data_IF_304651133605
#
_entry.id   IF_304651133605
#
_cell.length_a   1.000
_cell.length_b   1.000
_cell.length_c   1.000
_cell.angle_alpha   90.00
_cell.angle_beta   90.00
_cell.angle_gamma   90.00
#
_symmetry.space_group_name_H-M   'P 1'
#
loop_
_entity.id
_entity.type
_entity.pdbx_description
1 polymer ?
#
# COMPACT_ATOMS: atom_id res chain seq x y z
N UNK A 1 -36.96 37.17 -0.77
CA UNK A 1 -35.89 36.84 -0.28
C UNK A 1 -36.07 36.97 1.41
N UNK A 2 -35.74 37.71 1.92
CA UNK A 2 -35.34 37.90 3.52
C UNK A 2 -36.27 36.68 4.82
N UNK A 3 -37.23 36.00 3.93
CA UNK A 3 -37.99 34.83 4.84
C UNK A 3 -37.34 33.50 4.54
N UNK A 4 -36.02 33.54 3.53
CA UNK A 4 -35.67 32.47 3.05
C UNK A 4 -34.17 32.18 3.99
N UNK A 5 -34.18 33.30 4.24
CA UNK A 5 -32.87 33.16 4.98
C UNK A 5 -32.61 32.89 6.54
N UNK A 6 -34.10 33.05 7.22
CA UNK A 6 -33.95 32.34 8.39
C UNK A 6 -34.58 31.25 8.75
N UNK A 7 -34.64 30.10 7.85
CA UNK A 7 -34.64 28.98 7.97
C UNK A 7 -33.01 28.38 7.93
N UNK A 8 -32.50 28.92 7.31
CA UNK A 8 -31.00 27.91 6.90
C UNK A 8 -30.16 28.32 8.20
N UNK A 9 -30.29 29.36 9.24
CA UNK A 9 -29.55 29.59 10.07
C UNK A 9 -30.02 28.75 12.03
N UNK A 10 -31.06 27.80 11.51
CA UNK A 10 -31.61 27.01 12.65
C UNK A 10 -31.28 25.60 12.51
N UNK A 11 -30.56 25.14 11.45
CA UNK A 11 -30.08 23.48 11.30
C UNK A 11 -28.45 23.45 12.10
N UNK A 12 -27.95 24.43 12.61
CA UNK A 12 -26.49 24.28 12.72
C UNK A 12 -26.22 23.90 14.46
N UNK A 13 -27.42 23.27 15.62
CA UNK A 13 -27.62 22.96 16.51
C UNK A 13 -28.54 22.18 16.91
N UNK A 14 -28.42 20.66 16.50
CA UNK A 14 -28.77 19.14 17.31
C UNK A 14 -28.14 18.61 16.62
N UNK A 15 -28.21 17.56 17.78
CA UNK A 15 -27.54 16.29 18.31
C UNK A 15 -27.87 15.13 16.90
N UNK A 16 -27.28 14.19 16.63
CA UNK A 16 -27.23 13.28 15.94
C UNK A 16 -28.08 12.69 15.91
N UNK A 17 -29.86 12.40 15.33
CA UNK A 17 -30.97 11.72 15.23
C UNK A 17 -31.02 11.48 14.25
N UNK A 18 -31.86 10.87 12.72
CA UNK A 18 -32.04 10.89 11.71
C UNK A 18 -33.18 12.06 11.70
N UNK A 19 -33.51 12.53 10.84
CA UNK A 19 -34.41 13.34 10.63
C UNK A 19 -35.91 12.81 10.64
N UNK A 20 -36.94 13.40 11.66
CA UNK A 20 -38.47 12.53 11.48
C UNK A 20 -38.86 13.37 10.53
N UNK A 21 -40.29 12.35 10.29
CA UNK A 21 -41.42 12.62 9.04
C UNK A 21 -41.66 14.28 9.18
N UNK A 22 -41.21 14.72 9.83
CA UNK A 22 -42.17 15.96 9.94
C UNK A 22 -41.28 17.35 9.24
N UNK A 23 -40.30 16.82 8.62
CA UNK A 23 -39.34 17.78 7.96
C UNK A 23 -39.51 17.90 6.47
N UNK A 24 -40.43 16.79 5.70
CA UNK A 24 -41.44 16.26 4.96
C UNK A 24 -42.70 17.52 4.37
N UNK A 25 -43.16 17.99 5.10
CA UNK A 25 -44.45 19.01 5.37
C UNK A 25 -44.63 20.54 5.00
N UNK A 26 -43.25 20.82 5.03
CA UNK A 26 -43.38 22.00 4.96
C UNK A 26 -43.04 22.64 3.45
N UNK A 27 -43.03 21.34 2.54
CA UNK A 27 -42.41 21.63 1.19
C UNK A 27 -43.96 21.45 0.57
N UNK A 28 -44.85 20.75 1.04
CA UNK A 28 -46.57 20.91 0.54
C UNK A 28 -47.63 21.96 0.43
N UNK A 29 -47.03 23.20 0.85
CA UNK A 29 -48.09 24.20 0.51
C UNK A 29 -47.32 25.52 -0.45
N UNK A 30 -47.23 24.90 -1.36
CA UNK A 30 -46.78 25.84 -2.49
C UNK A 30 -48.20 26.52 -3.18
N UNK A 31 -49.57 27.16 -3.06
CA UNK A 31 -50.55 27.47 -3.62
C UNK A 31 -50.30 27.44 -5.23
N UNK A 32 -50.86 27.07 -5.94
CA UNK A 32 -51.08 26.71 -7.50
C UNK A 32 -51.46 28.66 -7.85
N UNK A 33 -50.46 29.17 -8.67
CA UNK A 33 -50.63 30.40 -9.24
C UNK A 33 -51.30 30.24 -10.37
N UNK A 34 -52.63 30.51 -10.86
CA UNK A 34 -53.74 30.00 -11.98
C UNK A 34 -52.54 29.10 -12.92
N UNK A 35 -52.67 27.59 -12.09
CA UNK A 35 -52.69 26.21 -13.64
C UNK A 35 -51.46 26.02 -14.11
N UNK A 36 -50.32 26.94 -13.82
CA UNK A 36 -49.01 27.02 -14.04
C UNK A 36 -48.38 26.22 -12.86
N UNK A 37 -47.63 24.68 -12.87
CA UNK A 37 -46.64 23.89 -12.30
C UNK A 37 -45.55 24.48 -12.37
N UNK A 38 -45.00 25.72 -11.64
CA UNK A 38 -43.65 26.76 -11.29
C UNK A 38 -42.48 26.11 -10.95
N UNK A 39 -42.81 24.62 -10.42
CA UNK A 39 -41.88 23.70 -10.39
C UNK A 39 -41.08 23.07 -11.61
N UNK A 40 -42.00 22.77 -12.26
CA UNK A 40 -42.04 22.29 -13.87
C UNK A 40 -41.72 23.14 -15.05
N UNK A 41 -41.97 24.45 -14.52
CA UNK A 41 -41.69 25.66 -14.99
C UNK A 41 -39.99 25.49 -15.12
N UNK A 42 -39.63 25.85 -14.02
CA UNK A 42 -38.44 25.90 -13.74
C UNK A 42 -37.40 25.00 -13.65
N UNK A 43 -37.53 23.76 -13.60
CA UNK A 43 -37.30 22.88 -14.21
C UNK A 43 -36.92 22.82 -15.76
N UNK A 44 -37.37 23.68 -16.34
CA UNK A 44 -37.56 23.34 -17.84
C UNK A 44 -36.68 24.90 -18.35
N UNK A 45 -36.08 25.92 -17.27
CA UNK A 45 -34.97 26.56 -17.56
C UNK A 45 -32.99 26.00 -17.56
N UNK A 46 -33.06 26.60 -19.44
CA UNK A 46 -31.36 25.39 -19.69
C UNK A 46 -30.64 25.29 -18.21
N UNK A 47 -30.34 26.87 -17.58
CA UNK A 47 -29.91 26.96 -16.28
C UNK A 47 -29.80 25.78 -15.06
N UNK A 48 -30.80 25.95 -14.62
CA UNK A 48 -31.71 25.22 -13.46
C UNK A 48 -31.89 23.67 -14.29
N UNK A 49 -32.03 23.10 -14.62
CA UNK A 49 -32.07 21.78 -15.46
C UNK A 49 -30.35 21.18 -15.26
N UNK A 50 -29.80 22.03 -15.75
CA UNK A 50 -28.32 21.84 -15.53
C UNK A 50 -27.63 21.56 -14.05
N UNK A 51 -27.92 22.61 -13.21
CA UNK A 51 -27.72 23.09 -12.00
C UNK A 51 -28.13 21.66 -11.15
N UNK A 52 -29.42 21.15 -11.56
CA UNK A 52 -30.29 20.29 -11.16
C UNK A 52 -29.93 18.56 -11.64
N UNK A 53 -29.20 18.40 -12.67
CA UNK A 53 -28.61 17.32 -13.21
C UNK A 53 -27.02 17.53 -12.60
N UNK A 54 -26.52 18.39 -12.24
CA UNK A 54 -24.92 18.64 -11.19
C UNK A 54 -24.94 18.16 -10.06
N UNK A 55 -26.06 18.27 -9.46
CA UNK A 55 -27.08 17.72 -8.37
C UNK A 55 -27.01 16.74 -7.68
N UNK A 56 -27.58 15.92 -8.94
CA UNK A 56 -28.21 14.82 -8.99
C UNK A 56 -27.28 13.52 -9.34
N UNK A 57 -25.72 14.01 -10.10
CA UNK A 57 -24.99 13.61 -10.10
C UNK A 57 -23.85 13.78 -9.05
N UNK A 58 -23.43 14.44 -8.43
CA UNK A 58 -22.82 14.59 -7.12
C UNK A 58 -23.53 13.93 -5.93
N UNK A 59 -24.66 13.85 -6.07
CA UNK A 59 -25.54 12.90 -4.85
C UNK A 59 -25.47 11.43 -5.25
N UNK A 60 -25.54 11.15 -6.90
CA UNK A 60 -25.34 9.68 -7.27
C UNK A 60 -23.93 9.11 -6.99
N UNK A 61 -23.06 10.22 -6.93
CA UNK A 61 -21.64 9.98 -6.61
C UNK A 61 -21.22 9.71 -5.33
N UNK A 62 -21.81 10.96 -3.94
CA UNK A 62 -21.71 10.42 -2.86
C UNK A 62 -22.09 9.51 -2.49
N UNK A 63 -23.68 9.17 -2.80
CA UNK A 63 -23.81 7.92 -2.77
C UNK A 63 -23.49 6.35 -2.76
N UNK A 64 -22.17 6.54 -4.01
CA UNK A 64 -20.85 5.59 -4.15
C UNK A 64 -19.80 5.36 -2.68
N UNK A 65 -19.64 6.60 -1.92
CA UNK A 65 -18.59 6.72 -0.33
C UNK A 65 -19.73 6.75 0.11
N UNK A 66 -20.60 6.26 0.55
CA UNK A 66 -21.58 5.76 1.78
C UNK A 66 -21.13 4.82 2.23
N UNK A 67 -20.28 4.77 3.33
CA UNK A 67 -20.02 4.30 4.43
C UNK A 67 -20.97 4.13 5.57
N UNK A 68 -21.16 3.22 6.66
CA UNK A 68 -22.58 3.21 6.97
C UNK A 68 -22.16 4.25 8.55
N UNK A 69 -21.08 4.76 8.80
CA UNK A 69 -20.48 5.89 9.51
C UNK A 69 -19.34 6.75 8.57
N UNK A 70 -19.60 8.33 8.64
CA UNK A 70 -18.63 9.16 7.61
C UNK A 70 -17.26 8.63 8.58
N UNK A 71 -15.93 9.19 7.86
CA UNK A 71 -14.81 9.23 8.05
C UNK A 71 -14.77 9.77 9.23
N UNK A 72 -13.91 9.55 10.56
CA UNK A 72 -13.46 10.35 11.65
C UNK A 72 -14.26 9.65 12.86
N UNK A 73 -15.47 9.13 12.52
CA UNK A 73 -16.27 8.58 13.12
C UNK A 73 -15.99 7.26 13.66
N UNK A 74 -15.84 7.01 15.55
CA UNK A 74 -15.12 5.89 16.31
C UNK A 74 -15.48 4.61 15.85
N UNK A 75 -16.37 4.29 14.46
CA UNK A 75 -17.26 3.12 13.75
C UNK A 75 -16.28 2.96 11.98
N UNK A 76 -15.95 4.47 12.26
CA UNK A 76 -15.15 4.17 10.86
C UNK A 76 -13.93 3.48 10.59
N UNK A 77 -13.08 2.07 9.76
CA UNK A 77 -11.84 2.74 9.40
C UNK A 77 -11.03 3.57 9.29
N UNK A 78 -11.70 5.11 8.65
CA UNK A 78 -11.11 5.71 8.05
C UNK A 78 -11.03 6.60 9.33
N UNK A 79 -9.80 7.69 10.09
CA UNK A 79 -9.62 7.88 11.06
C UNK A 79 -10.32 9.23 11.14
N UNK A 80 -9.72 9.91 12.13
CA UNK A 80 -10.25 11.58 12.21
C UNK A 80 -8.94 12.36 12.20
N UNK A 81 -8.87 12.94 11.19
CA UNK A 81 -7.42 13.49 10.75
C UNK A 81 -7.69 14.22 11.83
N UNK A 82 -8.43 15.37 12.49
CA UNK A 82 -7.81 16.23 13.52
C UNK A 82 -7.75 15.24 14.60
N UNK A 83 -8.03 14.33 15.24
CA UNK A 83 -7.44 13.45 15.81
C UNK A 83 -6.06 12.87 15.84
N UNK A 84 -5.80 12.57 14.78
CA UNK A 84 -4.38 12.09 14.52
C UNK A 84 -3.47 13.28 14.49
N UNK A 85 -3.73 14.57 14.05
CA UNK A 85 -2.31 15.79 13.99
C UNK A 85 -2.56 16.31 15.88
N UNK A 86 -3.83 15.93 16.52
CA UNK A 86 -3.37 16.01 18.08
C UNK A 86 -2.64 15.11 18.60
N UNK A 87 -2.87 13.44 18.28
CA UNK A 87 -1.43 12.86 19.15
C UNK A 87 -0.27 12.31 17.77
N UNK A 88 -0.36 13.27 16.91
CA UNK A 88 1.20 13.08 15.62
C UNK A 88 2.12 12.22 16.39
N UNK A 89 2.85 12.88 17.41
CA UNK A 89 3.89 12.77 18.74
C UNK A 89 3.84 10.96 18.79
N UNK A 90 2.63 11.27 19.55
CA UNK A 90 2.35 9.21 19.96
C UNK A 90 2.58 8.23 18.60
N UNK A 91 1.40 8.85 17.82
CA UNK A 91 1.27 7.81 16.62
C UNK A 91 2.03 7.51 15.76
N UNK A 92 2.85 8.39 15.38
CA UNK A 92 4.02 8.46 14.72
C UNK A 92 5.83 8.32 15.07
N UNK A 93 6.00 8.06 17.00
CA UNK A 93 6.84 7.48 17.19
C UNK A 93 7.33 6.66 16.91
N UNK A 94 9.02 6.61 15.47
CA UNK A 94 9.84 6.18 14.98
C UNK A 94 10.77 6.02 16.01
N UNK A 95 10.90 6.32 16.70
CA UNK A 95 12.04 6.50 17.86
C UNK A 95 12.05 4.88 18.18
N UNK A 96 11.04 4.05 18.63
CA UNK A 96 11.00 3.14 19.19
C UNK A 96 11.84 1.90 18.91
N UNK A 97 12.86 1.47 19.48
CA UNK A 97 13.89 0.25 19.38
C UNK A 97 13.49 -1.16 19.54
N UNK A 98 12.58 -1.08 20.29
CA UNK A 98 11.55 -2.69 20.88
C UNK A 98 10.10 -2.34 20.32
N UNK A 99 9.15 -3.43 19.75
CA UNK A 99 7.80 -3.97 19.31
C UNK A 99 7.83 -4.82 20.85
N UNK A 100 6.44 -4.42 21.23
CA UNK A 100 5.77 -5.38 22.70
C UNK A 100 5.31 -6.80 21.97
N UNK A 101 6.08 -7.68 22.34
CA UNK A 101 6.05 -8.98 21.33
C UNK A 101 6.19 -9.91 20.17
N UNK A 102 6.83 -8.07 19.48
CA UNK A 102 7.48 -8.59 18.09
C UNK A 102 8.97 -8.64 18.44
N UNK A 103 9.54 -10.11 17.94
CA UNK A 103 11.08 -10.22 17.63
C UNK A 103 11.08 -8.91 16.66
N UNK A 104 11.98 -8.15 16.74
CA UNK A 104 12.72 -7.06 15.13
C UNK A 104 13.94 -7.90 15.06
N UNK A 105 14.47 -9.26 15.62
CA UNK A 105 15.86 -9.33 14.94
C UNK A 105 16.70 -9.13 14.92
N UNK A 106 17.04 -7.97 15.97
CA UNK A 106 18.14 -7.20 15.40
C UNK A 106 19.59 -7.31 15.01
N UNK A 107 20.36 -8.74 16.00
CA UNK A 107 21.39 -8.86 15.54
C UNK A 107 21.62 -9.26 13.95
N UNK A 108 20.16 -10.60 13.66
CA UNK A 108 20.11 -10.63 12.30
C UNK A 108 20.44 -9.60 11.39
N UNK A 109 19.48 -8.34 11.42
CA UNK A 109 19.39 -7.05 10.41
C UNK A 109 20.63 -6.72 10.29
N UNK A 110 21.61 -6.46 11.26
CA UNK A 110 22.82 -5.82 11.12
C UNK A 110 23.82 -6.86 10.77
N UNK A 111 23.57 -7.89 10.69
CA UNK A 111 24.60 -9.19 9.94
C UNK A 111 24.28 -8.95 8.11
N UNK A 112 23.01 -9.25 8.26
CA UNK A 112 22.55 -8.71 6.92
C UNK A 112 22.92 -7.78 5.95
N UNK A 113 23.16 -6.37 6.91
CA UNK A 113 23.60 -4.93 6.22
C UNK A 113 24.90 -5.23 5.86
N UNK A 114 25.70 -5.69 6.99
CA UNK A 114 26.90 -6.03 6.57
C UNK A 114 27.41 -6.67 4.95
N UNK A 115 26.71 -8.13 5.10
CA UNK A 115 26.44 -8.62 4.03
C UNK A 115 25.88 -7.77 2.19
N UNK A 116 25.26 -7.39 2.26
CA UNK A 116 24.62 -6.03 1.77
C UNK A 116 25.36 -5.40 1.13
N UNK A 117 26.63 -4.64 2.10
CA UNK A 117 27.58 -4.00 1.76
C UNK A 117 28.67 -4.02 0.98
N UNK A 118 28.71 -5.21 0.65
CA UNK A 118 29.45 -6.31 -0.12
C UNK A 118 29.00 -6.90 -1.34
N UNK A 119 27.77 -6.89 -1.60
CA UNK A 119 26.79 -6.72 -2.87
C UNK A 119 26.62 -5.67 -3.45
N UNK A 120 26.25 -4.36 -2.54
CA UNK A 120 25.85 -3.27 -3.33
C UNK A 120 26.66 -2.60 -3.98
N UNK A 121 27.97 -3.01 -4.07
CA UNK A 121 29.01 -2.09 -4.95
C UNK A 121 28.83 -2.41 -6.50
N UNK A 122 28.05 -3.59 -7.14
CA UNK A 122 28.00 -3.86 -8.41
C UNK A 122 26.52 -3.70 -8.67
N UNK A 123 26.06 -2.77 -7.94
CA UNK A 123 24.37 -2.08 -8.50
C UNK A 123 25.11 -1.16 -10.04
N UNK A 124 24.12 -1.68 -11.01
CA UNK A 124 23.81 -1.34 -12.18
C UNK A 124 22.93 -0.06 -12.74
N UNK A 125 22.44 -0.26 -11.25
CA UNK A 125 21.09 0.43 -12.46
C UNK A 125 20.80 2.25 -12.20
N UNK A 126 20.63 2.59 -13.77
CA UNK A 126 20.81 4.20 -13.69
C UNK A 126 19.37 5.05 -12.60
N UNK A 127 19.94 6.49 -12.45
CA UNK A 127 19.02 7.07 -12.04
C UNK A 127 17.77 7.11 -12.24
N UNK A 128 18.01 7.29 -13.74
CA UNK A 128 16.15 7.43 -15.08
C UNK A 128 16.28 6.15 -15.84
N UNK A 129 15.46 6.56 -16.75
CA UNK A 129 15.68 5.17 -18.10
C UNK A 129 16.63 5.28 -18.85
N UNK A 130 16.81 4.54 -18.98
CA UNK A 130 18.31 3.76 -19.86
C UNK A 130 18.00 3.02 -20.33
N UNK A 131 18.75 3.00 -22.06
CA UNK A 131 18.43 1.65 -22.71
C UNK A 131 18.73 0.75 -22.48
N UNK A 132 18.68 -0.69 -22.09
CA UNK A 132 19.21 -1.72 -21.85
C UNK A 132 19.06 -2.06 -20.35
N UNK A 133 17.93 -1.10 -19.82
CA UNK A 133 17.23 -1.65 -18.43
C UNK A 133 16.04 -1.42 -18.20
N UNK A 134 15.46 -2.38 -17.65
CA UNK A 134 14.07 -1.99 -17.18
C UNK A 134 13.57 -0.99 -16.27
N UNK A 135 14.42 -1.08 -14.68
CA UNK A 135 14.73 -0.47 -13.93
C UNK A 135 15.35 0.76 -14.10
N UNK A 136 14.76 1.53 -13.12
CA UNK A 136 15.55 2.82 -12.71
C UNK A 136 15.19 3.45 -11.42
N UNK A 137 16.04 3.79 -10.71
CA UNK A 137 16.06 4.56 -9.06
C UNK A 137 15.04 5.48 -8.93
N UNK A 138 14.61 6.36 -10.21
CA UNK A 138 13.68 7.67 -10.08
C UNK A 138 12.42 7.07 -10.74
N UNK A 139 11.83 6.27 -10.19
CA UNK A 139 10.64 5.67 -10.28
C UNK A 139 9.59 6.06 -8.78
N UNK A 140 8.41 6.44 -9.13
CA UNK A 140 7.31 7.20 -7.78
C UNK A 140 7.16 5.79 -7.05
N UNK A 141 7.51 4.70 -7.56
CA UNK A 141 6.87 3.38 -7.26
C UNK A 141 7.73 2.74 -5.87
N UNK A 142 8.91 2.39 -6.22
CA UNK A 142 10.03 1.47 -6.40
C UNK A 142 11.39 1.93 -6.07
N UNK A 143 11.79 2.48 -5.15
CA UNK A 143 12.75 3.34 -5.36
C UNK A 143 14.05 3.17 -4.73
N UNK A 144 15.50 3.88 -4.13
CA UNK A 144 16.61 3.20 -3.80
C UNK A 144 16.51 2.41 -2.29
N UNK A 145 15.83 2.90 -1.32
CA UNK A 145 15.98 2.10 0.10
C UNK A 145 15.61 0.58 -0.67
N UNK A 146 14.17 0.77 -1.22
CA UNK A 146 13.43 -0.68 -1.14
C UNK A 146 14.61 -1.68 -2.13
N UNK A 147 14.53 -0.31 -3.55
CA UNK A 147 15.37 -1.04 -4.58
C UNK A 147 17.26 -1.68 -4.63
N UNK A 148 17.43 -0.83 -3.65
CA UNK A 148 19.12 -1.45 -3.31
C UNK A 148 18.64 -2.37 -2.31
N UNK A 149 17.74 -2.50 -1.02
CA UNK A 149 17.38 -3.83 -0.65
C UNK A 149 17.12 -5.44 -1.37
N UNK A 150 16.28 -4.72 -1.94
CA UNK A 150 15.94 -6.08 -2.82
C UNK A 150 16.85 -6.51 -4.28
N UNK A 151 18.07 -6.14 -4.78
CA UNK A 151 19.04 -6.36 -5.06
C UNK A 151 19.57 -7.23 -4.47
N UNK A 152 19.95 -6.54 -3.58
CA UNK A 152 20.45 -7.38 -2.30
C UNK A 152 20.48 -8.55 -1.65
N UNK A 153 19.07 -8.01 -1.77
CA UNK A 153 18.67 -9.80 -1.07
C UNK A 153 18.47 -10.64 -2.13
N UNK A 154 18.21 -10.51 -3.19
CA UNK A 154 18.15 -11.99 -4.29
C UNK A 154 19.38 -12.14 -4.80
N UNK A 155 20.61 -11.54 -4.71
CA UNK A 155 21.62 -11.62 -4.87
C UNK A 155 22.71 -12.60 -3.38
N UNK A 156 22.08 -11.87 -2.29
CA UNK A 156 22.32 -13.32 -1.68
C UNK A 156 21.63 -14.28 -1.28
N UNK A 157 20.62 -14.52 -2.01
CA UNK A 157 19.43 -15.78 -1.46
C UNK A 157 19.27 -16.69 -2.89
N UNK A 158 19.83 -15.83 -3.87
CA UNK A 158 19.96 -16.58 -4.70
C UNK A 158 18.71 -17.74 -5.11
N UNK A 159 17.54 -17.05 -5.46
CA UNK A 159 15.84 -18.00 -5.07
C UNK A 159 16.17 -18.75 -6.69
N UNK A 160 15.75 -19.72 -6.44
CA UNK A 160 15.00 -20.81 -7.86
C UNK A 160 13.84 -19.98 -8.27
N UNK A 161 12.89 -19.42 -7.74
CA UNK A 161 11.55 -19.32 -7.95
C UNK A 161 10.92 -18.13 -6.89
N UNK A 162 10.62 -16.51 -8.03
CA UNK A 162 10.27 -15.86 -7.24
C UNK A 162 8.64 -15.78 -7.62
N UNK A 163 7.20 -15.82 -6.81
CA UNK A 163 6.34 -15.20 -7.11
C UNK A 163 6.11 -13.95 -6.53
N UNK A 164 5.01 -13.11 -7.18
CA UNK A 164 4.94 -11.69 -6.92
C UNK A 164 3.50 -11.58 -7.35
N UNK A 165 3.12 -10.79 -5.73
CA UNK A 165 1.69 -10.35 -6.29
C UNK A 165 1.95 -8.68 -5.77
N UNK A 166 1.11 -8.12 -7.05
CA UNK A 166 1.31 -6.70 -7.47
C UNK A 166 2.42 -6.28 -8.29
N UNK A 167 2.79 -6.26 -9.05
CA UNK A 167 3.83 -6.11 -10.39
C UNK A 167 4.29 -4.98 -11.23
N UNK A 168 5.25 -4.65 -10.67
CA UNK A 168 5.78 -3.48 -12.06
C UNK A 168 7.33 -3.17 -11.68
N UNK A 169 8.16 -1.96 -10.97
CA UNK A 169 9.24 -1.30 -11.42
C UNK A 169 10.08 -2.52 -10.19
N UNK A 170 9.26 -3.32 -8.83
CA UNK A 170 9.66 -4.21 -8.63
C UNK A 170 10.08 -5.91 -9.35
N UNK A 171 9.39 -6.09 -10.09
CA UNK A 171 9.80 -7.19 -11.38
C UNK A 171 10.60 -6.92 -12.31
N UNK A 172 11.12 -5.39 -12.96
CA UNK A 172 11.72 -4.43 -13.82
C UNK A 172 13.07 -4.84 -12.89
N UNK A 173 13.29 -4.41 -11.71
CA UNK A 173 14.12 -4.74 -10.78
C UNK A 173 14.63 -5.85 -10.62
N UNK A 174 13.67 -7.13 -10.27
CA UNK A 174 14.26 -8.38 -10.18
C UNK A 174 14.52 -9.08 -11.79
N UNK A 175 14.05 -8.64 -12.96
CA UNK A 175 14.28 -9.33 -14.52
C UNK A 175 15.59 -8.68 -14.64
N UNK A 176 15.90 -7.81 -14.72
CA UNK A 176 17.39 -6.93 -14.81
C UNK A 176 18.30 -7.48 -13.64
N UNK A 177 18.16 -7.73 -11.91
CA UNK A 177 18.83 -8.79 -11.48
C UNK A 177 19.53 -10.12 -11.91
N UNK A 178 18.08 -10.85 -12.49
CA UNK A 178 18.47 -12.63 -12.90
C UNK A 178 19.39 -12.21 -14.17
N UNK A 179 18.66 -11.03 -15.11
CA UNK A 179 20.13 -10.93 -16.27
C UNK A 179 21.38 -10.90 -16.14
N UNK A 180 21.61 -10.18 -14.95
CA UNK A 180 23.01 -9.83 -15.04
C UNK A 180 23.65 -10.32 -14.28
N UNK A 181 23.29 -10.79 -13.17
CA UNK A 181 24.10 -11.50 -11.64
C UNK A 181 23.05 -12.77 -11.51
N UNK A 182 22.04 -13.45 -11.33
CA UNK A 182 21.52 -15.20 -11.51
C UNK A 182 21.85 -15.61 -12.90
N UNK A 183 22.14 -15.60 -13.95
CA UNK A 183 21.97 -16.14 -14.98
C UNK A 183 20.90 -16.46 -15.39
N UNK A 184 20.34 -15.97 -15.20
CA UNK A 184 18.58 -16.06 -16.11
C UNK A 184 17.94 -17.36 -15.43
N UNK A 185 18.76 -17.72 -13.91
CA UNK A 185 18.24 -18.95 -13.70
C UNK A 185 16.71 -18.99 -12.69
N UNK A 186 16.53 -17.51 -12.18
CA UNK A 186 15.50 -17.17 -11.51
C UNK A 186 13.92 -17.98 -12.30
N UNK A 187 12.87 -18.55 -12.16
CA UNK A 187 11.75 -18.49 -12.52
C UNK A 187 10.78 -17.46 -11.99
N UNK A 188 10.15 -16.50 -12.50
CA UNK A 188 9.07 -15.70 -11.65
C UNK A 188 7.67 -16.04 -12.66
N UNK A 189 6.71 -15.88 -11.26
CA UNK A 189 5.75 -15.70 -11.50
C UNK A 189 4.27 -14.73 -10.82
N UNK A 190 4.55 -13.80 -11.91
CA UNK A 190 3.61 -12.32 -11.37
C UNK A 190 2.25 -12.60 -11.31
N UNK A 191 1.44 -11.98 -10.75
CA UNK A 191 0.09 -11.93 -10.21
C UNK A 191 -0.10 -10.41 -10.68
N UNK A 192 -0.69 -9.91 -11.39
CA UNK A 192 -1.35 -8.56 -11.60
C UNK A 192 -2.84 -8.38 -12.09
N UNK A 193 -3.62 -8.06 -11.68
CA UNK A 193 -5.01 -8.00 -12.56
C UNK A 193 -5.05 -6.90 -13.63
N UNK A 194 -3.98 -5.90 -13.18
CA UNK A 194 -3.78 -4.25 -13.81
C UNK A 194 -2.48 -4.19 -14.87
N UNK A 195 -2.34 -5.57 -15.90
CA UNK A 195 -0.55 -5.76 -16.14
C UNK A 195 0.03 -4.43 -17.09
N UNK A 196 -0.79 -3.35 -17.07
CA UNK A 196 -0.25 -1.92 -17.83
C UNK A 196 0.85 -1.76 -17.78
N UNK A 197 1.73 -1.66 -16.23
CA UNK A 197 2.51 -1.32 -16.15
C UNK A 197 3.53 -2.12 -16.12
N UNK A 198 3.55 -3.20 -16.13
CA UNK A 198 3.84 -4.65 -16.12
C UNK A 198 4.57 -4.54 -17.49
N UNK A 199 3.52 -4.42 -18.61
CA UNK A 199 3.86 -5.03 -20.01
C UNK A 199 4.47 -3.69 -20.44
N UNK A 200 4.45 -2.34 -20.13
CA UNK A 200 4.98 -1.43 -20.34
C UNK A 200 6.82 -1.71 -20.21
N UNK A 201 7.46 -2.49 -18.86
CA UNK A 201 8.47 -2.84 -18.21
C UNK A 201 9.22 -3.76 -18.84
N UNK A 202 8.27 -4.95 -19.15
CA UNK A 202 9.09 -6.24 -19.55
C UNK A 202 9.75 -6.32 -21.36
N UNK A 203 10.48 -7.47 -21.39
CA UNK A 203 10.96 -7.70 -23.03
C UNK A 203 10.50 -8.78 -23.08
N UNK A 204 10.37 -9.29 -24.74
CA UNK A 204 10.20 -10.39 -25.06
C UNK A 204 10.60 -11.42 -24.68
N UNK A 205 11.80 -11.55 -24.32
CA UNK A 205 12.82 -12.22 -23.93
C UNK A 205 12.59 -12.74 -22.38
N UNK A 206 11.28 -12.22 -21.81
CA UNK A 206 11.78 -12.83 -20.88
C UNK A 206 10.33 -13.86 -20.57
N UNK A 207 9.60 -14.08 -21.48
CA UNK A 207 8.77 -15.01 -21.40
C UNK A 207 9.57 -16.27 -21.00
N UNK A 208 10.46 -16.73 -21.48
CA UNK A 208 11.32 -17.85 -21.27
C UNK A 208 11.58 -17.98 -19.79
N UNK A 209 11.28 -17.46 -18.93
CA UNK A 209 11.75 -17.51 -17.42
C UNK A 209 10.64 -16.77 -16.79
N UNK A 210 9.34 -16.28 -17.08
CA UNK A 210 8.42 -15.36 -16.75
C UNK A 210 6.90 -15.85 -16.95
N UNK A 211 6.06 -16.22 -15.75
CA UNK A 211 4.41 -16.79 -16.42
C UNK A 211 4.12 -15.17 -15.10
N UNK A 212 3.21 -14.58 -16.42
CA UNK A 212 2.14 -13.52 -15.77
C UNK A 212 0.58 -14.41 -15.95
N UNK A 213 0.26 -14.03 -14.35
CA UNK A 213 -1.34 -14.52 -13.99
C UNK A 213 -1.75 -13.19 -14.13
N UNK A 214 -2.95 -12.87 -15.09
CA UNK A 214 -3.42 -11.69 -15.06
C UNK A 214 -4.84 -11.16 -14.95
N UNK A 215 -4.95 -11.24 -13.29
CA UNK A 215 -5.88 -12.27 -12.49
C UNK A 215 -5.90 -11.51 -10.71
N UNK A 216 -6.84 -11.44 -10.62
CA UNK A 216 -6.54 -11.39 -8.86
C UNK A 216 -5.90 -12.84 -8.29
N UNK A 217 -5.29 -11.83 -6.83
CA UNK A 217 -4.24 -12.97 -6.08
C UNK A 217 -5.67 -14.39 -4.92
N UNK A 218 -6.95 -13.68 -5.02
CA UNK A 218 -7.58 -14.81 -4.76
C UNK A 218 -7.91 -15.81 -5.72
N UNK A 219 -7.75 -15.62 -6.99
CA UNK A 219 -8.29 -16.60 -8.37
C UNK A 219 -7.24 -17.34 -8.71
N UNK A 220 -5.86 -17.12 -8.03
CA UNK A 220 -4.60 -18.04 -8.11
C UNK A 220 -4.81 -19.41 -7.32
N UNK A 221 -4.55 -20.47 -8.01
CA UNK A 221 -4.03 -22.00 -7.13
C UNK A 221 -3.83 -21.58 -6.20
N UNK A 222 -3.73 -22.20 -4.77
CA UNK A 222 -3.15 -22.40 -3.67
C UNK A 222 -2.11 -22.77 -4.14
N UNK A 223 -1.94 -24.11 -5.09
CA UNK A 223 -0.45 -24.69 -5.59
C UNK A 223 0.27 -23.71 -6.03
N UNK A 224 0.26 -22.70 -6.11
CA UNK A 224 1.28 -21.71 -7.12
C UNK A 224 2.44 -21.46 -5.85
N UNK A 225 1.95 -20.94 -4.64
CA UNK A 225 2.54 -20.88 -3.70
C UNK A 225 3.05 -21.89 -2.99
N UNK A 226 2.24 -23.16 -2.72
CA UNK A 226 2.63 -24.15 -1.93
C UNK A 226 3.82 -24.87 -3.09
N UNK A 227 4.15 -24.34 -4.33
CA UNK A 227 5.59 -24.67 -4.88
C UNK A 227 6.49 -24.22 -4.70
N UNK A 228 6.84 -22.93 -3.55
CA UNK A 228 8.00 -22.30 -3.32
C UNK A 228 8.62 -23.42 -2.25
N UNK A 229 9.97 -23.20 -2.28
CA UNK A 229 10.65 -24.05 -1.56
C UNK A 229 11.72 -23.31 -0.82
N UNK A 230 12.16 -23.87 0.34
CA UNK A 230 13.35 -23.20 1.18
C UNK A 230 14.35 -22.34 -0.13
N UNK A 231 14.79 -21.18 0.66
CA UNK A 231 15.28 -20.02 -0.02
C UNK A 231 14.84 -19.24 -1.62
N UNK A 232 13.60 -19.77 -1.65
CA UNK A 232 12.45 -19.14 -2.71
C UNK A 232 11.96 -17.70 -1.93
N UNK A 233 11.57 -17.15 -2.98
CA UNK A 233 10.52 -15.55 -2.01
C UNK A 233 9.47 -15.89 -2.87
N UNK A 234 8.51 -15.50 -1.80
CA UNK A 234 7.15 -14.69 -2.09
C UNK A 234 7.47 -13.11 -1.99
N UNK A 235 7.02 -12.16 -3.18
CA UNK A 235 6.70 -10.85 -2.97
C UNK A 235 5.77 -10.66 -2.67
N UNK A 236 5.47 -9.79 -1.82
CA UNK A 236 3.84 -9.19 -1.74
C UNK A 236 3.72 -7.40 -1.68
N UNK A 237 3.15 -7.33 -2.68
CA UNK A 237 3.04 -5.74 -2.93
C UNK A 237 1.15 -5.58 -3.28
N UNK A 238 0.61 -5.78 -2.61
CA UNK A 238 -0.79 -5.76 -2.70
C UNK A 238 -1.47 -4.67 -2.65
N UNK A 239 -3.07 -4.81 -2.01
CA UNK A 239 -4.05 -3.32 -2.23
C UNK A 239 -3.75 -2.61 -0.90
N UNK A 240 -2.84 -3.40 -0.05
CA UNK A 240 -2.70 -2.88 1.56
C UNK A 240 -4.02 -2.78 2.63
N UNK A 241 -5.16 -3.14 1.88
CA UNK A 241 -6.40 -2.69 2.37
C UNK A 241 -6.89 -4.32 3.30
N UNK A 242 -6.73 -4.79 4.33
CA UNK A 242 -7.96 -5.98 5.11
C UNK A 242 -9.34 -5.29 4.72
N UNK A 243 -10.23 -6.12 4.08
CA UNK A 243 -11.38 -5.75 3.86
C UNK A 243 -12.42 -7.31 3.65
N UNK A 244 -13.84 -7.39 3.29
CA UNK A 244 -14.24 -8.41 3.30
C UNK A 244 -13.87 -8.79 1.37
N UNK A 245 -13.49 -10.00 0.83
CA UNK A 245 -13.13 -10.52 0.00
C UNK A 245 -11.78 -10.21 -0.32
N UNK A 246 -10.98 -9.33 0.36
CA UNK A 246 -9.02 -8.68 -0.09
C UNK A 246 -8.28 -9.59 -0.18
N UNK A 247 -7.40 -9.46 -1.02
CA UNK A 247 -6.16 -9.76 -1.18
C UNK A 247 -5.52 -10.07 0.19
N UNK A 248 -5.00 -9.21 0.87
CA UNK A 248 -4.62 -9.15 2.06
C UNK A 248 -4.78 -10.02 2.61
N UNK A 249 -6.59 -10.37 2.99
CA UNK A 249 -7.04 -11.25 3.94
C UNK A 249 -6.50 -12.91 3.38
N UNK A 250 -6.53 -12.97 1.91
CA UNK A 250 -6.47 -14.34 1.29
C UNK A 250 -4.91 -14.43 1.67
N UNK A 251 -3.96 -13.73 1.39
CA UNK A 251 -2.60 -13.85 1.82
C UNK A 251 -1.96 -14.38 2.94
N UNK A 252 -2.72 -13.60 4.21
CA UNK A 252 -2.35 -13.82 5.22
C UNK A 252 -2.77 -15.31 5.92
N UNK A 253 -4.02 -15.27 5.19
CA UNK A 253 -5.11 -16.27 6.25
C UNK A 253 -4.70 -17.55 5.87
N UNK A 254 -4.47 -17.90 3.79
CA UNK A 254 -4.74 -18.75 3.01
C UNK A 254 -3.10 -19.12 2.74
N UNK A 255 -2.43 -17.34 2.59
CA UNK A 255 -1.31 -18.35 1.92
C UNK A 255 -0.20 -18.75 2.71
N UNK A 256 0.14 -17.24 3.92
CA UNK A 256 1.05 -17.55 4.66
C UNK A 256 1.26 -19.02 5.18
N UNK A 257 0.08 -19.55 5.88
CA UNK A 257 0.04 -20.91 6.58
C UNK A 257 0.45 -21.94 6.11
N UNK A 258 0.39 -22.32 4.84
CA UNK A 258 0.86 -23.29 3.75
C UNK A 258 2.06 -23.21 2.91
N UNK A 259 2.92 -22.07 3.01
CA UNK A 259 4.33 -22.35 2.48
C UNK A 259 4.96 -22.43 3.36
N UNK A 260 6.28 -23.40 2.77
CA UNK A 260 6.82 -23.91 2.75
C UNK A 260 8.00 -23.22 4.33
N UNK A 261 8.65 -24.18 4.79
CA UNK A 261 10.08 -23.73 6.42
C UNK A 261 10.87 -23.34 5.11
N UNK A 262 11.46 -21.92 5.37
CA UNK A 262 12.64 -21.53 4.32
C UNK A 262 12.20 -20.49 3.33
N UNK A 263 10.52 -20.28 2.98
CA UNK A 263 10.59 -19.14 2.32
C UNK A 263 10.85 -17.77 2.60
N UNK A 264 11.51 -17.29 1.96
CA UNK A 264 11.40 -15.30 2.22
C UNK A 264 10.56 -15.16 1.85
N UNK A 265 9.84 -14.09 2.75
CA UNK A 265 8.43 -13.61 2.19
C UNK A 265 8.95 -11.52 2.53
N UNK A 266 8.79 -10.90 1.32
CA UNK A 266 8.72 -9.74 1.40
C UNK A 266 7.10 -9.00 1.14
N UNK A 267 6.92 -8.04 2.26
CA UNK A 267 5.82 -7.07 2.53
C UNK A 267 6.44 -5.76 2.02
N UNK A 268 5.57 -5.08 1.20
CA UNK A 268 5.79 -3.92 1.06
C UNK A 268 4.91 -3.11 1.14
N UNK A 269 5.14 -1.47 1.57
CA UNK A 269 4.50 -0.31 2.40
C UNK A 269 4.45 -0.80 3.47
N UNK A 270 5.50 -1.53 4.14
CA UNK A 270 4.83 -1.90 5.73
C UNK A 270 6.38 -0.82 6.11
N UNK A 271 5.91 0.28 7.32
CA UNK A 271 6.76 0.72 8.04
C UNK A 271 7.08 0.67 9.19
N UNK A 272 8.34 0.92 10.38
CA UNK A 272 8.56 0.95 11.27
C UNK A 272 8.34 1.75 12.26
N UNK A 273 7.22 1.93 13.00
CA UNK A 273 6.88 0.63 13.77
C UNK A 273 5.41 0.04 13.57
N UNK A 274 5.48 0.01 12.58
CA UNK A 274 4.05 -0.83 12.03
C UNK A 274 2.90 0.49 12.33
N UNK A 275 3.25 1.88 11.69
CA UNK A 275 2.76 2.82 11.27
C UNK A 275 2.99 3.22 10.06
N UNK A 276 1.76 3.76 9.05
CA UNK A 276 2.18 4.36 7.97
C UNK A 276 2.37 6.08 8.36
N UNK A 277 3.31 6.61 7.05
CA UNK A 277 3.41 7.91 7.14
C UNK A 277 2.44 8.84 7.31
N UNK A 278 2.83 10.18 8.25
CA UNK A 278 2.01 10.95 8.39
C UNK A 278 1.65 11.75 7.30
N UNK A 279 2.26 11.91 6.49
CA UNK A 279 1.35 12.40 4.80
C UNK A 279 0.70 11.57 4.22
N UNK A 280 0.42 10.35 4.44
CA UNK A 280 -0.31 9.49 3.98
C UNK A 280 -1.19 9.52 4.51
N UNK A 281 -1.14 9.55 5.72
CA UNK A 281 -2.88 9.31 6.20
C UNK A 281 -3.17 10.95 6.54
N UNK A 282 -2.32 11.69 6.07
CA UNK A 282 -3.33 13.74 6.55
C UNK A 282 -3.74 13.60 4.45
N UNK A 283 -3.06 12.79 3.39
CA UNK A 283 -3.87 12.86 2.33
C UNK A 283 -4.66 11.69 2.27
N UNK A 284 -5.51 11.10 2.84
CA UNK A 284 -6.76 9.99 3.50
C UNK A 284 -5.83 8.92 2.61
N UNK A 285 -4.83 8.23 2.85
CA UNK A 285 -4.61 6.54 2.68
C UNK A 285 -5.03 6.17 4.20
N UNK A 286 -6.16 5.19 3.94
CA UNK A 286 -6.60 4.38 4.82
C UNK A 286 -5.97 2.66 5.21
N UNK A 287 -5.20 2.85 4.79
CA UNK A 287 -4.45 1.26 4.59
C UNK A 287 -4.09 1.02 5.85
N UNK A 288 -4.19 -0.69 6.07
CA UNK A 288 -4.42 -1.41 7.21
C UNK A 288 -3.64 -2.93 7.50
N UNK A 289 -3.46 -2.90 6.23
CA UNK A 289 -2.11 -4.36 6.05
C UNK A 289 -0.71 -4.49 7.63
N UNK A 290 -0.03 -3.27 7.46
CA UNK A 290 0.92 -2.97 7.99
C UNK A 290 0.29 -3.40 9.87
N UNK A 291 -1.08 -3.30 10.44
CA UNK A 291 -1.28 -2.64 11.69
C UNK A 291 -2.11 -5.08 11.20
N UNK A 292 -2.23 -5.61 10.49
CA UNK A 292 -2.99 -6.64 10.45
C UNK A 292 -0.91 -7.82 10.51
N UNK A 293 -0.47 -7.28 9.88
CA UNK A 293 1.34 -7.85 9.93
C UNK A 293 1.80 -8.06 11.45
N UNK A 294 1.70 -6.63 11.93
CA UNK A 294 2.02 -6.43 13.06
C UNK A 294 1.40 -7.60 14.39
N UNK A 295 0.13 -7.70 14.66
CA UNK A 295 -0.75 -8.85 14.91
C UNK A 295 0.13 -9.97 14.97
N UNK A 296 -0.12 -10.53 13.80
CA UNK A 296 0.05 -11.73 13.21
C UNK A 296 1.82 -12.28 13.45
N UNK A 297 2.85 -11.21 13.75
CA UNK A 297 4.15 -11.52 14.14
C UNK A 297 4.05 -11.30 15.64
N UNK A 298 2.92 -11.18 16.55
CA UNK A 298 3.25 -10.96 18.09
C UNK A 298 3.19 -12.43 18.08
N UNK A 299 3.67 -12.86 19.31
CA UNK A 299 4.07 -14.17 19.95
C UNK A 299 4.34 -15.22 18.42
N UNK A 300 4.05 -14.76 17.32
CA UNK A 300 4.20 -15.84 16.24
C UNK A 300 6.07 -16.38 15.88
N UNK A 301 6.56 -17.27 16.51
CA UNK A 301 7.45 -17.86 16.49
C UNK A 301 7.86 -18.81 14.79
N UNK A 302 6.98 -18.78 13.70
CA UNK A 302 6.65 -19.26 12.73
C UNK A 302 7.45 -18.57 11.46
N UNK A 303 7.46 -16.99 12.30
CA UNK A 303 7.67 -15.65 10.90
C UNK A 303 8.77 -14.84 11.74
N UNK A 304 9.93 -15.35 11.08
CA UNK A 304 11.05 -14.18 11.47
C UNK A 304 11.67 -12.75 10.88
N UNK A 305 11.70 -11.81 11.11
CA UNK A 305 12.37 -10.72 10.66
C UNK A 305 13.44 -11.08 10.32
N UNK A 306 14.11 -10.78 8.84
CA UNK A 306 15.14 -10.67 8.26
C UNK A 306 16.01 -9.22 8.51
N UNK A 307 14.54 -8.19 7.63
CA UNK A 307 15.54 -7.16 7.23
C UNK A 307 13.93 -6.18 7.40
N UNK A 308 14.13 -5.19 7.92
CA UNK A 308 13.03 -4.03 8.46
C UNK A 308 13.54 -2.95 7.33
N UNK A 309 13.36 -2.56 6.42
CA UNK A 309 14.21 -0.99 5.82
C UNK A 309 13.98 -0.07 6.40
N UNK A 310 13.14 0.44 6.70
CA UNK A 310 12.48 1.67 7.61
C UNK A 310 13.25 2.00 8.83
N UNK A 311 13.54 0.39 9.12
CA UNK A 311 14.14 0.34 11.02
C UNK A 311 15.59 0.02 10.94
N UNK A 312 16.15 -0.64 9.86
CA UNK A 312 17.60 -0.64 10.11
C UNK A 312 18.02 0.80 9.44
N UNK A 313 17.29 1.83 7.99
CA UNK A 313 17.63 3.10 7.63
C UNK A 313 17.69 4.31 9.19
N UNK A 314 16.92 3.90 9.97
CA UNK A 314 16.95 4.66 11.35
C UNK A 314 17.84 5.15 11.96
N UNK A 315 17.69 3.52 12.58
CA UNK A 315 18.27 3.01 13.70
C UNK A 315 19.50 2.35 13.52
N UNK A 316 20.23 2.03 12.27
CA UNK A 316 21.60 1.62 11.67
C UNK A 316 22.12 3.09 10.74
N UNK A 317 21.74 4.21 10.73
CA UNK A 317 21.70 4.71 9.73
C UNK A 317 23.74 5.42 9.23
N UNK A 318 23.90 5.87 10.28
CA UNK A 318 25.66 6.32 10.13
C UNK A 318 25.79 4.89 9.46
N UNK A 319 25.92 3.59 10.25
CA UNK A 319 26.38 2.36 9.16
C UNK A 319 25.74 2.13 7.94
N UNK A 320 24.55 2.74 7.57
CA UNK A 320 23.92 2.40 6.55
C UNK A 320 24.55 3.60 5.17
N UNK A 321 25.05 4.85 5.85
CA UNK A 321 25.57 6.27 5.41
C UNK A 321 27.36 5.53 5.11
N UNK A 322 27.98 4.56 5.83
CA UNK A 322 29.15 3.73 5.53
C UNK A 322 29.23 3.00 3.76
N UNK A 323 28.32 1.82 4.34
CA UNK A 323 28.10 0.50 3.60
C UNK A 323 27.15 0.88 2.52
N UNK A 324 26.14 0.83 2.30
CA UNK A 324 24.66 1.49 1.40
C UNK A 324 24.47 3.02 1.10
N UNK A 325 25.27 3.61 1.20
CA UNK A 325 24.82 4.97 1.09
C UNK A 325 23.83 5.55 -0.32
N UNK A 326 23.63 4.52 -1.10
CA UNK A 326 22.79 4.91 -2.46
C UNK A 326 21.33 4.57 -1.73
N UNK A 327 20.66 3.94 -0.68
CA UNK A 327 19.80 3.60 0.06
C UNK A 327 19.13 4.98 0.86
N UNK A 328 20.28 5.79 0.84
CA UNK A 328 19.61 6.78 1.91
C UNK A 328 19.64 8.18 0.77
N UNK A 329 19.49 7.56 -0.51
CA UNK A 329 18.72 9.03 -1.84
C UNK A 329 17.43 9.08 -2.32
N UNK A 330 16.68 8.34 -1.78
CA UNK A 330 14.88 8.83 -1.39
C UNK A 330 14.84 9.78 -0.67
N UNK A 331 15.40 10.27 0.73
CA UNK A 331 15.84 11.15 1.61
C UNK A 331 16.01 12.50 1.46
N UNK A 332 17.16 12.54 0.53
CA UNK A 332 17.69 13.68 -0.29
C UNK A 332 17.28 13.83 -1.46
N UNK A 333 16.57 13.29 -2.71
CA UNK A 333 16.08 13.28 -3.88
C UNK A 333 14.67 13.85 -3.98
N UNK A 334 13.64 13.28 -2.57
CA UNK A 334 12.08 13.40 -2.59
C UNK A 334 11.43 12.91 -3.61
N UNK A 335 11.94 11.91 -4.24
CA UNK A 335 11.38 11.25 -5.62
C UNK A 335 9.66 10.35 -4.96
N UNK A 336 9.56 9.90 -3.90
CA UNK A 336 8.16 9.64 -3.59
C UNK A 336 7.21 11.11 -3.58
N UNK A 337 6.45 11.45 -3.95
CA UNK A 337 5.24 12.00 -3.64
C UNK A 337 4.68 12.50 -2.54
N UNK A 338 4.94 11.33 -1.57
CA UNK A 338 4.50 10.76 -0.20
C UNK A 338 4.92 10.59 0.81
N UNK A 339 6.15 10.61 0.76
CA UNK A 339 6.83 10.09 1.82
C UNK A 339 8.51 10.82 2.05
N UNK A 340 8.50 11.30 3.30
CA UNK A 340 10.26 11.37 3.69
C UNK A 340 10.63 9.77 4.03
N UNK A 341 10.16 8.60 4.14
CA UNK A 341 10.53 7.34 5.34
C UNK A 341 11.14 6.67 4.39
N UNK A 342 12.76 6.09 4.27
CA UNK A 342 13.58 5.96 3.93
C UNK A 342 13.10 3.90 3.02
N UNK A 343 12.48 4.30 2.85
CA UNK A 343 11.74 2.61 2.43
C UNK A 343 11.11 2.28 2.97
N UNK A 344 9.82 1.21 2.37
CA UNK A 344 8.61 0.97 3.09
C UNK A 344 8.64 -0.54 3.10
N UNK A 345 9.51 -1.38 3.61
CA UNK A 345 9.72 -3.06 3.04
C UNK A 345 9.89 -3.85 4.62
N UNK A 346 9.43 -5.19 4.42
CA UNK A 346 10.06 -6.10 5.42
C UNK A 346 10.00 -7.39 5.13
N UNK A 347 11.25 -8.13 5.55
CA UNK A 347 11.63 -9.42 4.69
C UNK A 347 11.15 -10.18 6.22
N UNK A 348 10.20 -11.17 5.71
CA UNK A 348 10.42 -12.18 6.96
C UNK A 348 10.93 -13.75 6.50
N UNK A 349 11.51 -14.67 6.70
CA UNK A 349 11.15 -16.31 6.81
C UNK A 349 10.35 -16.85 7.35
N UNK A 350 9.57 -17.79 6.79
CA UNK A 350 8.81 -18.99 7.43
C UNK A 350 10.30 -20.11 7.85
N UNK A 351 9.60 -20.16 8.76
CA UNK A 351 10.57 -21.23 9.76
C UNK A 351 9.91 -22.03 10.24
N UNK A 352 10.51 -23.44 10.86
CA UNK A 352 9.77 -24.40 10.97
C UNK A 352 9.00 -24.19 12.65
N UNK A 353 7.78 -24.49 12.90
CA UNK A 353 6.93 -24.35 13.75
C UNK A 353 7.19 -25.15 14.41
N UNK A 354 8.01 -25.08 15.77
CA UNK A 354 8.05 -26.12 16.91
C UNK A 354 6.89 -26.21 17.93
#
# INVERSE_FOLDING_TARGET
>A
MAAMLKCLNHATRARSSPPSPLVLSCARNTESIAGIDVKNLIKRLPYIRSLHLQIEQQRAELQRWRTWQPPGHFYSPIPSLEEVRQQARLIFDSSRTTLGAVDLNRLRQAELLEVFGSLCRDIPFPKTPREGFRYHFKNEYFSYADGVTLFCMLRHLQPRRVVEVGSGFSSALMLDTNDRFLGRSVKFTFIEPHPERLDSLIWDGDRDNTTILRHSVQSTPVSVFQSLQAGDVLFIDSSHVSKTGSDVNFLLFEILPVLAPGVHIHFHDVFHPFEYPEDWIQEGVAWNEAYLLRAFLQYNHAFEIQFFVSFVMRHLKERVAEILPLALLSEKERISLYSDAPGGSIWLLKTDAQ
#
